data_IF_890324379730
#
_entry.id   IF_890324379730
#
_cell.length_a   1.000
_cell.length_b   1.000
_cell.length_c   1.000
_cell.angle_alpha   90.00
_cell.angle_beta   90.00
_cell.angle_gamma   90.00
#
_symmetry.space_group_name_H-M   'P 1'
#
loop_
_entity.id
_entity.type
_entity.pdbx_description
1 polymer ?
#
# COMPACT_ATOMS: atom_id res chain seq x y z
N UNK A 1 -14.33 69.88 -47.67
CA UNK A 1 -14.21 68.38 -48.15
C UNK A 1 -13.33 67.78 -47.04
N UNK A 2 -14.04 66.53 -46.06
CA UNK A 2 -13.42 66.31 -44.83
C UNK A 2 -11.86 65.30 -45.65
N UNK A 3 -10.59 65.79 -45.01
CA UNK A 3 -9.03 65.10 -45.10
C UNK A 3 -8.80 64.23 -44.69
N UNK A 4 -9.95 63.40 -44.31
CA UNK A 4 -9.58 62.47 -43.37
C UNK A 4 -10.52 61.08 -43.35
N UNK A 5 -9.85 60.52 -44.28
CA UNK A 5 -10.47 58.78 -45.07
C UNK A 5 -10.65 57.57 -44.19
N UNK A 6 -9.47 57.74 -43.44
CA UNK A 6 -8.97 56.85 -42.12
C UNK A 6 -10.03 56.27 -41.41
N UNK A 7 -10.66 54.73 -41.51
CA UNK A 7 -11.20 54.31 -40.11
C UNK A 7 -10.17 54.26 -39.07
N UNK A 8 -10.13 55.12 -38.33
CA UNK A 8 -9.55 55.07 -36.92
C UNK A 8 -10.34 53.72 -36.43
N UNK A 9 -10.02 52.46 -36.15
CA UNK A 9 -10.10 51.47 -35.99
C UNK A 9 -10.96 51.37 -34.60
N UNK A 10 -12.21 51.54 -34.09
CA UNK A 10 -11.96 51.60 -32.59
C UNK A 10 -12.34 50.48 -31.58
N UNK A 11 -12.12 48.90 -32.20
CA UNK A 11 -11.59 48.59 -31.98
C UNK A 11 -10.30 47.84 -31.58
N UNK A 12 -10.14 47.75 -30.04
CA UNK A 12 -8.96 47.68 -29.55
C UNK A 12 -8.31 46.44 -29.85
N UNK A 13 -7.33 46.09 -30.89
CA UNK A 13 -6.75 45.15 -31.56
C UNK A 13 -6.50 43.98 -30.06
N UNK A 14 -7.05 43.15 -30.30
CA UNK A 14 -6.96 41.78 -29.43
C UNK A 14 -5.16 41.44 -30.22
N UNK A 15 -3.98 42.23 -29.76
CA UNK A 15 -3.14 41.83 -30.21
C UNK A 15 -1.95 41.06 -28.79
N UNK A 16 -1.23 40.28 -28.81
CA UNK A 16 -0.14 39.38 -28.42
C UNK A 16 0.60 40.27 -28.15
N UNK A 17 1.17 41.26 -26.97
CA UNK A 17 1.89 42.06 -26.99
C UNK A 17 3.78 41.10 -26.79
N UNK A 18 4.52 41.98 -27.14
CA UNK A 18 5.59 41.33 -27.50
C UNK A 18 6.66 41.05 -25.68
N UNK A 19 6.15 41.22 -24.56
CA UNK A 19 6.52 40.92 -23.46
C UNK A 19 5.14 40.80 -22.80
N UNK A 20 5.72 40.11 -21.51
CA UNK A 20 4.31 39.52 -20.39
C UNK A 20 4.91 40.87 -19.31
N UNK A 21 3.98 40.93 -18.45
CA UNK A 21 4.20 41.38 -16.97
C UNK A 21 4.06 40.42 -16.30
N UNK A 22 5.15 40.39 -15.11
CA UNK A 22 4.69 39.69 -13.84
C UNK A 22 3.47 39.64 -13.10
N UNK A 23 3.14 40.69 -12.88
CA UNK A 23 2.14 41.59 -11.64
C UNK A 23 1.10 41.40 -12.76
N UNK A 24 0.55 41.35 -13.80
CA UNK A 24 -0.92 41.17 -14.05
C UNK A 24 -1.39 39.33 -14.52
N UNK A 25 0.11 38.83 -14.17
CA UNK A 25 -0.11 37.30 -13.86
C UNK A 25 -1.36 36.57 -13.11
N UNK A 26 -1.10 37.17 -11.80
CA UNK A 26 -2.15 36.70 -10.59
C UNK A 26 -3.40 36.76 -10.50
N UNK A 27 -3.74 37.66 -11.16
CA UNK A 27 -5.15 38.38 -11.72
C UNK A 27 -5.92 37.61 -13.13
N UNK A 28 -4.79 36.94 -14.01
CA UNK A 28 -5.19 36.45 -14.92
C UNK A 28 -5.39 34.83 -15.46
N UNK A 29 -4.68 34.59 -14.60
CA UNK A 29 -4.67 32.85 -14.50
C UNK A 29 -6.15 32.25 -13.51
N UNK A 30 -6.91 31.51 -14.27
CA UNK A 30 -7.67 30.99 -13.79
C UNK A 30 -8.26 30.36 -12.44
N UNK A 31 -7.58 29.37 -12.07
CA UNK A 31 -7.54 28.92 -10.53
C UNK A 31 -6.95 29.55 -9.71
N UNK A 32 -5.50 29.99 -10.27
CA UNK A 32 -4.69 30.84 -9.35
C UNK A 32 -3.72 29.80 -8.17
N UNK A 33 -3.64 28.79 -8.70
CA UNK A 33 -2.68 27.92 -8.27
C UNK A 33 -1.52 27.81 -7.58
N UNK A 34 -0.74 28.95 -8.36
CA UNK A 34 0.87 28.72 -8.22
C UNK A 34 0.89 30.08 -7.95
N UNK A 35 0.12 30.91 -7.72
CA UNK A 35 0.15 32.64 -7.97
C UNK A 35 0.56 33.01 -6.61
N UNK A 36 1.03 32.51 -5.86
CA UNK A 36 2.19 32.56 -3.74
C UNK A 36 3.34 32.15 -4.70
N UNK A 37 3.69 31.66 -6.33
CA UNK A 37 5.34 31.21 -6.47
C UNK A 37 5.69 32.25 -7.36
N UNK A 38 7.09 33.53 -6.85
CA UNK A 38 7.58 34.29 -7.64
C UNK A 38 8.22 33.74 -9.02
N UNK A 39 8.65 32.81 -8.68
CA UNK A 39 9.00 31.78 -10.00
C UNK A 39 8.06 31.71 -10.88
N UNK A 40 6.83 31.24 -10.89
CA UNK A 40 5.83 30.99 -11.68
C UNK A 40 5.42 31.91 -12.12
N UNK A 41 5.27 33.20 -11.50
CA UNK A 41 4.31 34.53 -12.14
C UNK A 41 5.62 35.07 -13.40
N UNK A 42 7.02 34.75 -13.04
CA UNK A 42 8.44 35.45 -13.67
C UNK A 42 8.16 34.53 -15.05
N UNK A 43 8.09 32.72 -14.64
CA UNK A 43 7.88 32.44 -15.66
C UNK A 43 6.78 32.63 -17.11
N UNK A 44 5.58 32.66 -16.54
CA UNK A 44 4.28 33.17 -17.15
C UNK A 44 4.59 34.43 -18.02
N UNK A 45 5.34 35.28 -17.40
CA UNK A 45 5.59 36.80 -17.79
C UNK A 45 6.60 36.51 -19.06
N UNK A 46 7.59 35.35 -18.67
CA UNK A 46 8.82 35.11 -19.88
C UNK A 46 8.41 34.38 -21.53
N UNK A 47 6.78 33.45 -21.01
CA UNK A 47 6.42 32.70 -21.73
C UNK A 47 5.81 33.44 -22.74
N UNK A 48 4.82 34.48 -22.40
CA UNK A 48 4.75 35.36 -23.53
C UNK A 48 5.59 36.12 -24.64
N UNK A 49 6.68 36.49 -24.08
CA UNK A 49 7.88 36.56 -25.28
C UNK A 49 8.22 35.21 -26.13
N UNK A 50 8.23 34.06 -25.65
CA UNK A 50 8.69 32.79 -25.95
C UNK A 50 7.48 32.48 -26.96
N UNK A 51 6.09 32.20 -26.73
CA UNK A 51 5.18 32.44 -27.60
C UNK A 51 5.07 33.22 -28.90
N UNK A 52 5.23 34.77 -28.64
CA UNK A 52 5.34 35.80 -28.97
C UNK A 52 6.13 36.15 -30.65
N UNK A 53 7.59 34.85 -30.25
CA UNK A 53 8.61 35.01 -31.33
C UNK A 53 8.44 33.99 -31.85
N UNK A 54 8.37 32.43 -31.24
CA UNK A 54 7.36 31.24 -31.79
C UNK A 54 6.26 31.08 -32.86
N UNK A 55 5.51 32.10 -32.48
CA UNK A 55 4.34 32.17 -33.70
C UNK A 55 4.61 33.16 -34.60
N UNK A 56 5.66 33.60 -34.61
CA UNK A 56 6.28 35.15 -35.39
C UNK A 56 5.52 36.78 -35.64
N UNK A 57 5.32 36.72 -34.31
CA UNK A 57 4.66 38.04 -33.87
C UNK A 57 5.73 39.27 -34.31
N UNK A 58 7.02 38.90 -34.75
CA UNK A 58 7.90 40.32 -35.39
C UNK A 58 7.41 40.36 -36.69
N UNK A 59 6.53 39.45 -37.32
CA UNK A 59 6.39 39.75 -38.66
C UNK A 59 4.70 40.03 -38.59
N UNK A 60 3.95 39.47 -38.43
CA UNK A 60 2.58 39.39 -38.34
C UNK A 60 1.75 39.21 -36.86
N UNK A 61 1.22 40.29 -36.73
CA UNK A 61 0.26 40.19 -35.54
C UNK A 61 -0.36 38.85 -35.00
N UNK A 62 -0.47 38.92 -33.55
CA UNK A 62 -0.63 37.41 -33.41
C UNK A 62 -2.41 37.72 -32.36
N UNK A 63 -3.19 37.16 -32.85
CA UNK A 63 -4.52 37.26 -32.52
C UNK A 63 -5.16 36.58 -30.55
N UNK A 64 -3.64 36.81 -29.86
CA UNK A 64 -3.99 36.03 -28.34
C UNK A 64 -3.65 37.25 -27.51
N UNK A 65 -3.60 36.83 -26.20
CA UNK A 65 -3.80 37.84 -25.62
C UNK A 65 -2.50 37.75 -24.12
N UNK A 66 -1.85 38.23 -23.45
CA UNK A 66 -0.91 37.74 -22.61
C UNK A 66 -1.53 37.21 -21.47
N UNK A 67 -3.21 37.84 -21.17
CA UNK A 67 -3.79 36.37 -20.05
C UNK A 67 -4.33 35.05 -20.78
N UNK A 68 -4.42 35.06 -22.21
CA UNK A 68 -4.31 33.25 -22.81
C UNK A 68 -3.33 32.64 -22.85
N UNK A 69 -2.14 33.05 -22.98
CA UNK A 69 -0.92 32.67 -22.66
C UNK A 69 -0.35 32.00 -20.96
N UNK A 70 -0.91 33.04 -19.82
CA UNK A 70 -0.70 32.82 -18.59
C UNK A 70 -1.86 31.87 -18.21
N UNK A 71 -3.04 31.82 -18.60
CA UNK A 71 -3.89 30.47 -18.43
C UNK A 71 -3.39 29.09 -18.62
N UNK A 72 -2.65 29.40 -20.00
CA UNK A 72 -2.33 28.44 -20.99
C UNK A 72 -0.86 27.76 -19.69
N UNK A 73 -0.45 28.50 -19.23
CA UNK A 73 0.90 28.30 -18.90
C UNK A 73 0.71 27.95 -17.39
N UNK A 74 -0.60 28.11 -16.66
CA UNK A 74 -1.06 27.54 -15.48
C UNK A 74 -1.71 25.99 -16.04
N UNK A 75 -1.91 25.84 -16.33
CA UNK A 75 -2.91 24.32 -17.12
C UNK A 75 -1.65 23.21 -17.59
N UNK A 76 -0.81 24.28 -18.10
CA UNK A 76 0.46 23.46 -18.33
C UNK A 76 1.48 22.98 -17.53
N UNK A 77 1.28 23.46 -16.16
CA UNK A 77 1.92 22.97 -14.99
C UNK A 77 1.10 21.97 -14.07
N UNK A 78 -0.57 22.00 -14.23
CA UNK A 78 -1.07 21.17 -13.69
C UNK A 78 -1.43 19.86 -14.52
N UNK A 79 -1.19 19.40 -15.87
CA UNK A 79 -1.09 18.69 -16.58
C UNK A 79 0.15 18.09 -16.37
N UNK A 80 1.72 18.54 -16.32
CA UNK A 80 2.86 18.06 -15.67
C UNK A 80 2.65 17.44 -14.37
N UNK A 81 2.45 18.34 -13.42
CA UNK A 81 1.79 17.50 -12.32
C UNK A 81 1.18 16.78 -12.27
N UNK A 82 0.06 16.41 -13.10
CA UNK A 82 -0.81 15.15 -12.93
C UNK A 82 -0.32 13.97 -13.32
N UNK A 83 0.03 14.44 -14.77
CA UNK A 83 1.37 13.12 -15.04
C UNK A 83 2.56 12.74 -13.98
N UNK A 84 3.35 13.50 -13.59
CA UNK A 84 4.19 12.85 -12.56
C UNK A 84 3.81 12.21 -11.27
N UNK A 85 2.24 12.67 -10.72
CA UNK A 85 1.54 12.39 -9.69
C UNK A 85 0.93 10.65 -9.94
N UNK A 86 0.36 10.84 -11.54
CA UNK A 86 -0.20 9.60 -11.58
C UNK A 86 0.88 8.50 -11.90
N UNK A 87 2.35 8.57 -12.45
CA UNK A 87 3.29 7.84 -12.52
C UNK A 87 3.54 7.46 -11.09
N UNK A 88 4.22 8.38 -10.37
CA UNK A 88 4.53 8.25 -8.94
C UNK A 88 3.76 7.27 -8.09
N UNK A 89 2.19 7.49 -8.08
CA UNK A 89 0.87 6.91 -7.22
C UNK A 89 0.78 5.63 -7.69
N UNK A 90 1.39 4.94 -9.17
CA UNK A 90 1.50 3.65 -10.01
C UNK A 90 2.53 3.07 -9.71
N UNK A 91 3.83 3.50 -9.35
CA UNK A 91 5.07 3.17 -8.35
C UNK A 91 4.93 2.54 -7.57
N UNK A 92 3.75 3.28 -6.66
CA UNK A 92 4.32 3.23 -5.29
C UNK A 92 2.41 2.54 -4.19
N UNK A 93 1.40 2.73 -5.54
CA UNK A 93 -0.18 2.09 -4.59
C UNK A 93 0.61 0.85 -3.53
N UNK A 94 0.77 0.10 -4.14
CA UNK A 94 1.21 -1.11 -3.50
C UNK A 94 1.77 -0.87 -2.06
N UNK A 95 2.94 -0.22 -2.09
CA UNK A 95 3.51 0.06 -0.48
C UNK A 95 3.13 1.02 0.64
N UNK A 96 2.03 2.15 -0.53
CA UNK A 96 1.23 3.19 0.22
C UNK A 96 -0.15 2.14 0.79
N UNK A 97 -0.81 0.95 0.28
CA UNK A 97 -1.95 0.90 0.51
C UNK A 97 -2.03 1.09 2.35
N UNK A 98 -3.13 1.37 2.66
CA UNK A 98 -3.81 1.66 4.40
C UNK A 98 -2.87 2.51 4.85
N UNK A 99 -1.94 3.62 4.36
CA UNK A 99 -1.37 4.34 5.06
C UNK A 99 -2.06 5.55 5.04
N UNK A 100 -2.04 6.49 5.83
CA UNK A 100 -2.78 7.56 5.90
C UNK A 100 -3.25 8.26 4.97
N UNK A 101 -4.69 8.60 4.80
CA UNK A 101 -5.29 9.50 3.24
C UNK A 101 -4.71 10.96 3.24
N UNK A 102 -5.31 11.83 2.44
CA UNK A 102 -5.49 12.98 2.55
C UNK A 102 -6.75 13.69 2.33
N UNK A 103 -7.03 14.33 2.45
CA UNK A 103 -8.16 15.73 2.20
C UNK A 103 -8.10 16.70 1.52
N UNK A 104 -8.76 16.79 0.24
CA UNK A 104 -8.36 18.20 -0.49
C UNK A 104 -9.53 19.27 -0.80
N UNK A 105 -8.62 20.26 -0.88
CA UNK A 105 -9.65 21.97 -1.33
C UNK A 105 -10.11 21.43 -2.83
N UNK A 106 -10.88 22.22 -3.27
CA UNK A 106 -10.84 22.88 -4.53
C UNK A 106 -10.15 22.56 -5.65
N UNK A 107 -8.67 23.44 -5.39
CA UNK A 107 -7.82 23.46 -6.22
C UNK A 107 -6.70 22.50 -5.68
N UNK A 108 -6.72 21.39 -5.58
CA UNK A 108 -6.40 20.11 -5.33
C UNK A 108 -5.17 20.44 -4.20
N UNK A 109 -5.40 21.13 -3.44
CA UNK A 109 -3.85 21.62 -1.87
C UNK A 109 -4.75 20.89 -0.84
N UNK A 110 -4.18 20.14 -0.26
CA UNK A 110 -3.72 19.28 0.67
C UNK A 110 -4.85 19.97 2.38
N UNK A 111 -6.01 19.31 3.05
CA UNK A 111 -6.37 20.26 3.62
C UNK A 111 -6.33 19.62 5.32
N UNK A 112 -5.93 18.32 5.04
CA UNK A 112 -5.69 17.14 6.07
C UNK A 112 -5.08 16.32 5.56
N UNK A 113 -3.77 15.97 6.55
CA UNK A 113 -3.33 14.43 6.31
C UNK A 113 -1.58 15.00 6.45
N UNK A 114 -1.16 13.97 5.18
CA UNK A 114 0.31 13.94 5.30
C UNK A 114 0.87 14.90 4.15
N UNK A 115 1.21 16.49 4.51
CA UNK A 115 1.50 17.27 3.52
C UNK A 115 3.05 17.07 2.70
N UNK A 116 3.66 16.98 1.09
CA UNK A 116 4.24 16.64 0.78
C UNK A 116 4.79 15.68 0.34
N UNK A 117 3.41 14.70 0.53
CA UNK A 117 3.93 13.24 0.04
C UNK A 117 4.58 12.50 -1.25
N UNK A 118 4.10 13.24 -2.36
CA UNK A 118 4.58 13.26 -3.64
C UNK A 118 6.09 13.73 -3.94
N UNK A 119 6.97 14.54 -2.59
CA UNK A 119 8.24 14.87 -3.27
C UNK A 119 9.17 13.96 -2.32
N UNK A 120 8.54 13.26 -1.82
CA UNK A 120 9.21 12.10 -0.63
C UNK A 120 9.93 11.03 -1.29
N UNK A 121 10.84 10.39 -0.87
CA UNK A 121 11.33 9.38 -1.29
C UNK A 121 10.58 8.15 -0.60
N UNK A 122 10.06 7.08 -1.35
CA UNK A 122 9.16 5.87 -0.03
C UNK A 122 9.89 5.21 0.16
N UNK A 123 9.65 4.43 1.24
CA UNK A 123 10.25 3.53 2.31
C UNK A 123 9.43 2.75 0.97
N UNK A 124 10.32 1.67 0.51
CA UNK A 124 9.92 0.26 0.29
C UNK A 124 9.65 -0.62 1.58
N UNK A 125 7.98 -0.79 1.92
CA UNK A 125 7.72 -1.87 3.24
C UNK A 125 6.74 -3.02 3.47
N UNK A 126 7.07 -3.73 1.50
CA UNK A 126 6.66 -4.42 1.20
C UNK A 126 4.99 -4.67 2.09
N UNK A 127 4.41 -3.39 2.47
CA UNK A 127 3.05 -3.39 3.00
C UNK A 127 1.34 -4.48 2.39
N UNK A 128 1.80 -4.67 1.04
CA UNK A 128 1.20 -5.28 0.69
C UNK A 128 1.12 -7.06 1.02
N UNK A 129 2.58 -7.57 0.67
CA UNK A 129 2.73 -8.67 1.24
C UNK A 129 2.65 -9.04 2.45
N UNK A 130 2.76 -8.21 3.60
CA UNK A 130 2.84 -8.24 4.64
C UNK A 130 0.98 -8.21 5.35
N UNK A 131 0.19 -7.95 4.52
CA UNK A 131 -1.56 -7.83 4.37
C UNK A 131 -1.45 -9.29 4.34
N UNK A 132 -0.88 -9.68 3.40
CA UNK A 132 -1.41 -11.12 2.83
C UNK A 132 -1.28 -11.72 4.13
N UNK A 133 0.29 -11.66 4.17
CA UNK A 133 1.30 -12.62 5.42
C UNK A 133 -0.16 -12.67 6.61
N UNK A 134 0.14 -11.27 7.18
CA UNK A 134 -0.91 -11.08 8.43
C UNK A 134 -2.19 -12.16 8.29
N UNK A 135 -2.57 -12.09 6.62
CA UNK A 135 -4.27 -13.45 6.51
C UNK A 135 -3.74 -14.57 7.10
N UNK A 136 -2.62 -15.04 6.55
CA UNK A 136 -2.19 -16.39 6.53
C UNK A 136 -1.98 -16.71 7.83
N UNK A 137 -1.16 -15.98 8.71
CA UNK A 137 -0.67 -15.79 10.08
C UNK A 137 -2.04 -15.98 11.07
N UNK A 138 -2.40 -15.20 10.67
CA UNK A 138 -4.21 -15.13 11.25
C UNK A 138 -5.31 -16.71 11.14
N UNK A 139 -5.30 -17.08 9.99
CA UNK A 139 -5.46 -18.50 9.82
C UNK A 139 -4.59 -19.60 10.31
N UNK A 140 -3.62 -19.47 10.03
CA UNK A 140 -3.01 -20.44 10.96
C UNK A 140 -2.87 -20.25 12.43
N UNK A 141 -3.74 -19.35 13.13
CA UNK A 141 -3.72 -19.29 14.60
C UNK A 141 -2.41 -18.83 15.84
N UNK A 142 -1.27 -18.26 14.64
CA UNK A 142 -0.13 -17.82 14.98
C UNK A 142 0.04 -15.88 15.35
N UNK A 143 -1.03 -15.73 15.24
CA UNK A 143 -1.00 -14.10 14.90
C UNK A 143 -1.49 -13.13 14.12
N UNK A 144 -1.44 -11.85 13.81
CA UNK A 144 -1.97 -10.88 12.79
C UNK A 144 -2.39 -10.13 12.81
N UNK A 145 -3.51 -9.98 11.84
CA UNK A 145 -4.60 -9.04 12.04
C UNK A 145 -6.07 -8.87 12.74
N UNK A 146 -6.41 -10.25 12.55
CA UNK A 146 -7.52 -10.78 13.36
C UNK A 146 -6.80 -11.31 15.02
N UNK A 147 -7.98 -11.00 15.66
CA UNK A 147 -7.69 -11.35 17.17
C UNK A 147 -8.16 -12.45 17.81
N UNK A 148 -7.28 -13.04 18.40
CA UNK A 148 -7.26 -15.09 18.53
C UNK A 148 -7.61 -15.36 20.09
N UNK A 149 -8.89 -15.40 19.77
CA UNK A 149 -9.66 -16.01 21.38
C UNK A 149 -9.61 -16.81 22.47
N UNK A 150 -9.71 -17.45 23.29
CA UNK A 150 -9.08 -18.38 24.13
C UNK A 150 -10.68 -18.99 24.89
N UNK A 151 -11.38 -20.14 24.61
CA UNK A 151 -12.43 -20.63 25.18
C UNK A 151 -12.02 -22.05 26.24
N UNK A 152 -13.15 -22.19 27.06
CA UNK A 152 -13.02 -23.19 28.13
C UNK A 152 -14.45 -23.67 28.21
N UNK A 153 -14.60 -25.36 28.27
CA UNK A 153 -15.91 -25.54 28.21
C UNK A 153 -15.29 -27.01 29.75
N UNK A 154 -16.13 -27.30 30.62
CA UNK A 154 -16.25 -28.76 31.01
C UNK A 154 -16.73 -29.85 30.95
N UNK A 155 -16.12 -30.86 30.56
CA UNK A 155 -16.40 -32.03 29.48
C UNK A 155 -18.28 -32.49 30.63
N UNK A 156 -18.97 -32.86 30.28
CA UNK A 156 -19.89 -33.86 30.75
C UNK A 156 -19.82 -35.00 30.74
N UNK A 157 -19.95 -35.74 31.84
CA UNK A 157 -19.83 -37.97 32.19
C UNK A 157 -20.87 -37.84 30.68
N UNK A 158 -20.64 -38.96 30.12
CA UNK A 158 -21.18 -39.80 29.49
C UNK A 158 -21.88 -38.86 28.23
N UNK A 159 -21.58 -37.95 27.80
CA UNK A 159 -21.47 -36.68 26.52
C UNK A 159 -20.01 -37.02 25.49
N UNK A 160 -20.39 -37.40 24.57
CA UNK A 160 -18.86 -37.37 23.64
C UNK A 160 -19.31 -36.06 22.98
N UNK A 161 -20.10 -35.77 22.51
CA UNK A 161 -20.34 -34.66 21.58
C UNK A 161 -20.66 -33.28 22.36
N UNK A 162 -19.67 -32.27 21.40
CA UNK A 162 -20.18 -30.67 21.87
C UNK A 162 -20.36 -30.00 20.96
N UNK A 163 -20.96 -29.13 21.02
CA UNK A 163 -21.89 -28.36 19.59
C UNK A 163 -20.72 -26.75 19.97
N UNK A 164 -19.45 -26.68 19.86
CA UNK A 164 -18.74 -25.71 20.34
C UNK A 164 -18.92 -23.73 20.02
N UNK A 165 -19.99 -24.04 18.50
CA UNK A 165 -20.17 -22.39 18.14
C UNK A 165 -21.32 -22.32 19.69
N UNK A 166 -22.17 -23.39 19.73
CA UNK A 166 -22.91 -22.98 21.19
C UNK A 166 -22.64 -22.50 22.12
N UNK A 167 -21.94 -22.92 22.69
CA UNK A 167 -20.64 -23.30 23.89
C UNK A 167 -20.41 -21.29 23.63
N UNK A 168 -18.83 -21.17 23.00
CA UNK A 168 -18.98 -19.57 22.79
C UNK A 168 -19.93 -18.66 22.66
N UNK A 169 -20.90 -19.06 22.07
CA UNK A 169 -21.46 -17.72 21.36
C UNK A 169 -22.80 -17.84 22.78
N UNK A 170 -23.18 -19.21 23.79
CA UNK A 170 -23.48 -18.25 25.05
C UNK A 170 -22.73 -17.93 25.64
N UNK A 171 -21.52 -18.12 25.65
CA UNK A 171 -20.14 -17.23 26.86
C UNK A 171 -20.29 -16.01 26.39
N UNK A 172 -20.71 -15.82 24.77
CA UNK A 172 -20.13 -13.79 24.30
C UNK A 172 -21.71 -13.86 24.70
N UNK A 173 -22.51 -13.97 25.03
CA UNK A 173 -24.42 -13.46 25.19
C UNK A 173 -24.19 -12.78 26.39
N UNK A 174 -23.37 -14.08 27.55
CA UNK A 174 -23.83 -13.92 29.22
C UNK A 174 -22.27 -13.12 29.36
N UNK A 175 -21.12 -12.52 28.58
CA UNK A 175 -19.97 -12.22 28.95
C UNK A 175 -19.11 -12.94 29.81
N UNK A 176 -19.39 -14.13 30.52
CA UNK A 176 -18.96 -14.57 31.16
C UNK A 176 -19.17 -16.15 30.89
N UNK A 177 -17.87 -16.96 31.46
CA UNK A 177 -17.80 -18.68 31.06
C UNK A 177 -18.50 -19.34 32.23
N UNK A 178 -18.82 -20.52 32.00
CA UNK A 178 -19.30 -21.16 32.64
C UNK A 178 -19.16 -21.01 34.67
N UNK A 179 -18.05 -20.48 35.04
CA UNK A 179 -17.73 -20.06 35.98
C UNK A 179 -17.83 -18.76 36.44
N UNK A 180 -18.21 -17.93 35.72
CA UNK A 180 -18.46 -16.40 36.10
C UNK A 180 -17.21 -15.81 35.30
N UNK A 181 -16.83 -16.14 35.36
CA UNK A 181 -15.04 -15.47 34.60
C UNK A 181 -15.49 -14.65 33.56
N UNK A 182 -15.25 -13.01 33.59
CA UNK A 182 -15.61 -12.07 32.51
C UNK A 182 -14.65 -12.76 30.72
N UNK A 183 -15.20 -12.85 29.83
CA UNK A 183 -14.56 -13.27 28.43
C UNK A 183 -14.42 -12.07 27.68
N UNK A 184 -13.11 -12.39 27.09
CA UNK A 184 -12.47 -11.18 25.96
C UNK A 184 -13.57 -11.01 24.95
N UNK A 185 -14.10 -12.00 24.33
CA UNK A 185 -15.06 -12.22 23.55
C UNK A 185 -16.48 -11.71 23.51
N UNK A 186 -16.78 -11.30 24.85
CA UNK A 186 -18.35 -10.60 24.72
C UNK A 186 -18.71 -9.51 23.68
N UNK A 187 -19.97 -10.12 23.22
CA UNK A 187 -20.65 -9.60 22.01
C UNK A 187 -19.92 -9.99 20.71
N UNK A 188 -18.87 -10.56 20.38
CA UNK A 188 -18.57 -10.64 19.22
C UNK A 188 -18.30 -11.70 18.47
N UNK A 189 -19.48 -12.90 18.66
CA UNK A 189 -19.61 -13.78 18.11
C UNK A 189 -21.16 -13.77 18.10
N UNK A 190 -21.86 -12.62 17.76
CA UNK A 190 -23.28 -12.53 17.51
C UNK A 190 -23.30 -12.86 16.29
N UNK A 191 -24.46 -14.36 16.04
CA UNK A 191 -24.91 -14.44 14.75
C UNK A 191 -23.41 -14.57 13.68
N UNK A 192 -22.46 -15.16 14.01
CA UNK A 192 -20.89 -15.34 13.31
C UNK A 192 -19.99 -16.70 13.49
N UNK A 193 -19.98 -17.05 12.44
CA UNK A 193 -19.35 -18.28 12.28
C UNK A 193 -17.91 -18.74 12.76
N UNK A 194 -17.37 -19.19 14.23
CA UNK A 194 -16.30 -19.29 14.75
C UNK A 194 -15.42 -20.15 13.84
N UNK A 195 -14.29 -19.91 14.17
CA UNK A 195 -12.73 -20.72 13.49
C UNK A 195 -12.67 -20.77 14.63
N UNK A 196 -12.80 -22.75 14.65
CA UNK A 196 -11.44 -23.33 15.34
C UNK A 196 -9.76 -23.33 15.06
N UNK A 197 -9.05 -22.74 15.65
CA UNK A 197 -7.41 -23.28 15.25
C UNK A 197 -6.95 -24.07 16.06
N UNK A 198 -7.16 -24.57 17.29
CA UNK A 198 -6.60 -25.27 18.08
C UNK A 198 -7.27 -25.88 19.09
N UNK A 199 -7.42 -26.83 19.54
CA UNK A 199 -7.99 -27.43 20.48
C UNK A 199 -6.87 -28.18 21.55
N UNK A 200 -7.01 -27.59 23.01
CA UNK A 200 -5.87 -27.80 23.82
C UNK A 200 -6.94 -28.58 24.80
N UNK A 201 -6.54 -29.76 24.90
CA UNK A 201 -6.65 -31.18 26.14
C UNK A 201 -5.86 -31.76 26.31
N UNK A 202 -5.38 -31.26 27.16
CA UNK A 202 -4.05 -32.23 28.04
C UNK A 202 -4.50 -32.65 29.74
N UNK A 203 -4.93 -33.57 30.41
CA UNK A 203 -4.84 -34.37 31.41
C UNK A 203 -3.37 -33.94 31.77
N UNK A 204 -3.69 -33.35 33.27
CA UNK A 204 -2.35 -33.70 34.34
C UNK A 204 -1.51 -35.02 34.12
N UNK A 205 -2.45 -35.99 33.80
CA UNK A 205 -1.70 -37.48 33.59
C UNK A 205 -1.16 -37.92 32.60
N UNK A 206 -1.69 -37.22 31.41
CA UNK A 206 -0.97 -36.93 30.01
C UNK A 206 0.60 -36.49 30.17
N UNK A 207 0.93 -36.32 31.10
CA UNK A 207 2.22 -35.93 31.19
C UNK A 207 3.15 -36.99 31.33
N UNK A 208 3.22 -38.20 30.26
CA UNK A 208 4.69 -39.11 30.22
C UNK A 208 6.47 -38.32 30.40
N UNK A 209 6.81 -38.42 31.31
CA UNK A 209 8.00 -38.21 31.18
C UNK A 209 8.59 -39.26 31.34
N UNK A 210 9.77 -39.77 30.14
CA UNK A 210 10.65 -41.08 30.21
C UNK A 210 11.51 -41.31 31.33
N UNK A 211 11.09 -40.29 32.51
CA UNK A 211 11.91 -40.26 33.66
C UNK A 211 11.06 -39.42 34.38
N UNK A 212 9.67 -39.93 34.33
CA UNK A 212 8.62 -39.34 35.55
C UNK A 212 8.51 -40.27 36.80
N UNK A 213 9.18 -40.12 37.29
CA UNK A 213 9.82 -40.55 39.29
C UNK A 213 9.03 -39.55 39.83
N UNK A 214 8.28 -39.79 40.74
CA UNK A 214 7.72 -38.45 41.47
C UNK A 214 8.16 -39.55 43.19
N UNK A 215 8.84 -40.42 42.92
CA UNK A 215 9.21 -41.52 44.31
C UNK A 215 10.48 -41.74 44.05
N UNK A 216 11.41 -41.10 43.12
CA UNK A 216 13.08 -42.26 43.20
C UNK A 216 14.05 -41.31 44.38
N UNK A 217 14.03 -42.15 45.15
CA UNK A 217 15.34 -41.75 46.07
C UNK A 217 16.07 -42.41 46.10
N UNK A 218 15.84 -43.59 45.28
CA UNK A 218 17.44 -44.48 44.96
C UNK A 218 17.64 -44.90 43.49
N UNK A 219 18.09 -44.24 42.66
CA UNK A 219 19.89 -44.60 42.95
C UNK A 219 20.40 -43.64 41.59
N UNK A 220 21.55 -42.34 41.76
CA UNK A 220 23.11 -42.81 41.50
C UNK A 220 23.55 -41.52 41.76
N UNK A 221 24.33 -41.43 43.22
CA UNK A 221 25.41 -40.93 44.13
C UNK A 221 24.74 -39.43 44.12
N UNK A 222 24.84 -39.01 45.38
CA UNK A 222 25.28 -39.12 46.84
C UNK A 222 24.58 -38.28 47.86
N UNK A 223 23.45 -39.42 48.64
CA UNK A 223 23.23 -38.84 49.69
C UNK A 223 23.31 -39.87 50.43
N UNK A 224 24.38 -39.86 51.25
CA UNK A 224 24.70 -40.93 51.90
C UNK A 224 24.18 -41.55 52.92
N UNK A 225 23.68 -43.07 52.18
CA UNK A 225 23.78 -44.14 53.16
C UNK A 225 23.91 -45.46 52.86
N UNK A 226 25.00 -45.85 52.71
CA UNK A 226 25.88 -46.82 52.12
C UNK A 226 24.93 -48.59 53.02
N UNK A 227 23.75 -48.82 52.11
CA UNK A 227 23.63 -50.60 52.38
C UNK A 227 22.89 -50.86 51.66
N UNK A 228 22.52 -50.80 50.78
CA UNK A 228 21.48 -51.34 49.65
C UNK A 228 22.06 -51.83 48.29
N UNK A 229 23.46 -52.24 48.47
CA UNK A 229 23.84 -53.04 47.53
C UNK A 229 24.79 -53.92 47.69
N UNK A 230 24.21 -55.72 47.26
CA UNK A 230 24.99 -57.16 47.85
C UNK A 230 26.27 -56.59 46.71
N UNK A 231 27.73 -57.05 47.44
CA UNK A 231 29.12 -56.97 46.86
C UNK A 231 29.03 -57.44 45.61
N UNK A 232 28.16 -58.44 45.16
CA UNK A 232 27.76 -58.78 43.60
C UNK A 232 26.72 -58.13 42.94
N UNK A 233 26.76 -56.15 43.38
CA UNK A 233 25.89 -55.62 42.31
C UNK A 233 26.10 -55.53 41.19
N UNK A 234 26.17 -56.05 39.82
CA UNK A 234 26.68 -55.01 38.82
C UNK A 234 26.02 -53.83 38.17
N UNK A 235 26.83 -53.02 38.01
CA UNK A 235 26.31 -51.32 37.39
C UNK A 235 26.16 -51.31 36.01
N UNK A 236 25.82 -51.27 34.96
CA UNK A 236 25.79 -51.47 33.47
C UNK A 236 25.31 -50.07 33.22
N UNK A 237 25.56 -49.31 32.60
CA UNK A 237 25.80 -47.94 31.98
C UNK A 237 25.24 -48.13 30.56
N UNK A 238 24.06 -47.92 30.62
CA UNK A 238 23.10 -47.92 29.30
C UNK A 238 23.37 -46.71 28.78
N UNK A 239 23.85 -46.79 27.39
CA UNK A 239 24.06 -45.80 26.26
C UNK A 239 22.93 -44.83 25.74
N UNK A 240 23.51 -43.93 25.94
CA UNK A 240 22.06 -43.06 25.38
C UNK A 240 21.11 -43.40 24.46
N UNK A 241 22.00 -44.11 23.42
CA UNK A 241 20.26 -44.41 21.97
C UNK A 241 19.58 -45.79 22.34
N UNK A 242 19.57 -46.34 23.56
CA UNK A 242 19.15 -47.45 23.65
C UNK A 242 18.18 -47.01 24.84
N UNK A 243 18.33 -46.17 26.02
CA UNK A 243 17.29 -45.29 26.06
C UNK A 243 16.71 -44.45 25.33
N UNK A 244 16.80 -43.76 24.04
CA UNK A 244 16.23 -43.51 23.49
C UNK A 244 15.20 -44.13 22.80
N UNK A 245 15.83 -45.18 22.00
CA UNK A 245 14.48 -46.42 21.61
C UNK A 245 13.67 -46.99 22.77
N UNK A 246 14.44 -46.94 24.09
CA UNK A 246 13.16 -47.65 25.24
C UNK A 246 11.93 -46.49 24.95
N UNK A 247 12.37 -45.52 24.66
CA UNK A 247 11.60 -43.95 25.14
C UNK A 247 10.40 -44.13 24.37
N UNK A 248 10.83 -44.43 23.04
CA UNK A 248 9.88 -44.57 21.70
C UNK A 248 8.98 -45.74 21.50
N UNK A 249 9.84 -46.92 21.90
CA UNK A 249 8.55 -48.01 22.55
C UNK A 249 7.87 -47.90 23.75
N UNK A 250 8.34 -46.83 24.35
CA UNK A 250 7.21 -46.61 25.46
C UNK A 250 6.13 -45.90 25.15
N UNK A 251 6.60 -44.74 24.45
CA UNK A 251 5.66 -43.75 23.61
C UNK A 251 4.60 -44.21 22.96
N UNK A 252 5.04 -45.31 22.06
CA UNK A 252 4.05 -46.20 20.94
C UNK A 252 3.06 -47.11 21.93
N UNK A 253 3.85 -47.70 23.07
CA UNK A 253 3.10 -48.18 23.71
C UNK A 253 1.95 -47.64 24.57
N UNK A 254 1.96 -46.79 24.53
CA UNK A 254 1.15 -45.84 25.26
C UNK A 254 0.19 -45.26 24.11
N UNK A 255 0.59 -45.11 23.09
CA UNK A 255 -0.30 -44.82 21.94
C UNK A 255 -0.82 -45.65 21.99
N UNK A 256 -0.50 -46.99 21.59
CA UNK A 256 -1.46 -48.44 21.53
C UNK A 256 -2.14 -48.76 22.63
N UNK A 257 -1.76 -49.35 23.71
CA UNK A 257 -2.30 -49.90 24.87
C UNK A 257 -3.00 -48.77 25.77
N UNK A 258 -2.62 -47.36 26.14
CA UNK A 258 -3.70 -46.70 26.71
C UNK A 258 -4.90 -45.72 26.58
N UNK A 259 -5.67 -46.11 25.28
CA UNK A 259 -6.80 -45.38 25.05
C UNK A 259 -6.10 -44.19 24.72
N UNK A 260 -5.66 -44.12 23.30
CA UNK A 260 -5.17 -42.59 23.15
C UNK A 260 -6.51 -41.43 23.67
N UNK A 261 -6.26 -40.83 24.01
CA UNK A 261 -7.19 -39.31 24.25
C UNK A 261 -7.29 -38.39 23.50
N UNK A 262 -7.96 -38.80 21.83
CA UNK A 262 -8.14 -37.87 20.78
C UNK A 262 -9.60 -37.00 20.63
N UNK A 263 -9.51 -36.33 19.60
CA UNK A 263 -10.57 -35.61 19.33
C UNK A 263 -11.00 -35.47 18.41
N UNK A 264 -11.89 -35.45 17.29
CA UNK A 264 -12.66 -35.28 15.73
C UNK A 264 -13.41 -33.86 16.13
N UNK A 265 -12.94 -32.76 15.15
CA UNK A 265 -13.86 -31.95 14.99
C UNK A 265 -14.07 -31.72 13.57
N UNK A 266 -15.70 -31.59 13.54
CA UNK A 266 -16.06 -31.58 11.97
C UNK A 266 -17.20 -30.40 12.50
N UNK A 267 -17.25 -29.66 11.33
CA UNK A 267 -18.58 -28.36 11.75
C UNK A 267 -18.60 -28.02 12.90
N UNK A 268 -17.89 -27.60 13.41
CA UNK A 268 -18.14 -26.92 15.01
C UNK A 268 -18.38 -27.64 15.84
N UNK A 269 -18.51 -29.17 16.10
CA UNK A 269 -18.77 -30.74 17.02
C UNK A 269 -17.47 -30.97 16.67
N UNK A 270 -17.25 -31.29 18.20
CA UNK A 270 -16.59 -31.99 18.67
C UNK A 270 -16.63 -32.87 19.42
N UNK A 271 -16.02 -33.74 19.11
CA UNK A 271 -16.46 -35.25 19.15
C UNK A 271 -14.70 -35.49 20.19
N UNK A 272 -14.56 -36.54 21.56
CA UNK A 272 -13.81 -36.75 22.37
C UNK A 272 -13.86 -38.20 22.43
N UNK A 273 -12.24 -38.53 22.69
CA UNK A 273 -12.75 -40.09 22.85
C UNK A 273 -11.12 -40.37 23.87
N UNK A 274 -11.47 -41.24 24.45
CA UNK A 274 -12.79 -41.88 25.08
C UNK A 274 -13.99 -40.98 25.22
N UNK A 275 -15.08 -41.34 25.63
CA UNK A 275 -16.66 -41.09 26.40
C UNK A 275 -15.94 -40.15 27.38
N UNK A 276 -16.12 -38.73 28.09
CA UNK A 276 -15.62 -38.15 29.00
C UNK A 276 -16.17 -39.64 30.10
N UNK A 277 -15.85 -39.79 31.24
CA UNK A 277 -16.02 -40.23 32.57
C UNK A 277 -15.46 -39.83 33.47
N UNK A 278 -16.01 -40.01 34.93
CA UNK A 278 -15.52 -39.99 35.97
C UNK A 278 -14.01 -39.99 36.39
N UNK A 279 -13.27 -41.16 35.82
CA UNK A 279 -11.98 -41.44 35.73
C UNK A 279 -10.85 -40.88 35.09
N UNK A 280 -11.61 -39.87 33.53
CA UNK A 280 -10.73 -39.35 33.38
C UNK A 280 -10.74 -37.65 33.22
N UNK A 281 -12.12 -37.31 33.42
CA UNK A 281 -11.91 -36.01 33.85
C UNK A 281 -12.55 -34.93 34.87
N UNK A 282 -11.57 -34.99 35.84
CA UNK A 282 -11.99 -34.12 37.33
C UNK A 282 -12.84 -32.46 36.82
N UNK A 283 -13.15 -32.44 38.45
CA UNK A 283 -13.72 -31.04 38.20
C UNK A 283 -12.37 -30.16 37.83
N UNK A 284 -10.87 -29.80 37.61
CA UNK A 284 -9.79 -29.46 37.26
C UNK A 284 -9.73 -29.35 35.72
N UNK A 285 -10.12 -30.45 34.85
CA UNK A 285 -10.03 -31.20 33.69
C UNK A 285 -10.71 -30.16 32.59
N UNK A 286 -10.19 -29.42 31.85
CA UNK A 286 -11.42 -28.71 30.86
C UNK A 286 -10.49 -28.98 29.68
N UNK A 287 -11.46 -28.36 28.81
CA UNK A 287 -11.00 -28.57 27.17
C UNK A 287 -10.96 -27.17 26.93
N UNK A 288 -10.15 -26.94 26.36
CA UNK A 288 -9.65 -25.25 25.71
C UNK A 288 -9.58 -25.40 24.36
N UNK A 289 -10.68 -24.06 23.71
CA UNK A 289 -10.26 -24.25 22.30
C UNK A 289 -10.03 -22.65 22.01
N UNK A 290 -8.66 -22.36 20.81
CA UNK A 290 -8.17 -21.70 20.20
C UNK A 290 -9.18 -21.51 19.38
N UNK A 291 -9.79 -19.45 18.70
CA UNK A 291 -10.67 -19.34 17.52
C UNK A 291 -10.70 -18.33 17.43
N UNK A 292 -10.99 -17.68 16.22
CA UNK A 292 -11.13 -16.36 16.07
C UNK A 292 -12.50 -16.01 15.20
N UNK A 293 -13.10 -14.91 14.87
CA UNK A 293 -14.26 -14.89 14.45
C UNK A 293 -13.74 -14.25 12.83
N UNK A 294 -13.72 -14.41 12.27
CA UNK A 294 -14.11 -13.66 10.60
C UNK A 294 -14.75 -12.12 10.63
N UNK A 295 -14.13 -10.95 10.72
CA UNK A 295 -14.26 -10.03 10.30
C UNK A 295 -14.77 -9.76 8.99
N UNK A 296 -16.00 -8.37 8.95
CA UNK A 296 -16.17 -8.41 7.66
C UNK A 296 -14.97 -7.38 7.20
N UNK A 297 -14.25 -7.37 5.66
CA UNK A 297 -13.61 -6.94 5.16
C UNK A 297 -13.07 -5.72 5.46
N UNK A 298 -14.46 -4.83 5.90
CA UNK A 298 -14.46 -3.46 5.74
C UNK A 298 -14.34 -2.91 7.59
N UNK A 299 -14.93 -3.98 7.89
CA UNK A 299 -14.57 -3.06 9.62
C UNK A 299 -13.49 -3.06 10.43
N UNK A 300 -13.03 -2.81 10.80
CA UNK A 300 -11.50 -2.40 11.57
C UNK A 300 -11.84 -2.84 13.16
N UNK A 301 -10.18 -3.66 13.40
CA UNK A 301 -10.80 -3.74 15.30
C UNK A 301 -10.40 -2.61 16.17
N UNK A 302 -11.52 -2.06 16.94
CA UNK A 302 -10.98 -1.36 18.01
C UNK A 302 -9.40 -1.42 18.65
N UNK A 303 -8.93 -2.56 18.55
CA UNK A 303 -7.31 -2.73 19.44
C UNK A 303 -6.49 -2.51 18.48
N UNK A 304 -6.60 -2.92 17.12
CA UNK A 304 -5.35 -2.36 16.28
C UNK A 304 -5.96 -1.63 14.69
N UNK A 305 -5.06 -0.71 14.47
CA UNK A 305 -5.10 -0.49 13.17
C UNK A 305 -4.73 -1.01 12.44
N UNK A 306 -5.51 -1.75 11.18
CA UNK A 306 -4.58 -2.76 10.15
C UNK A 306 -4.59 -2.01 8.86
N UNK A 307 -5.26 -0.83 8.91
CA UNK A 307 -4.73 0.66 7.71
C UNK A 307 -6.10 0.20 6.65
N UNK A 308 -6.99 -0.28 6.67
CA UNK A 308 -8.02 -0.48 6.37
C UNK A 308 -9.09 0.86 5.51
N UNK A 309 -8.56 1.61 6.65
CA UNK A 309 -9.21 3.24 6.10
C UNK A 309 -8.71 3.87 5.82
N UNK A 310 -6.88 3.43 5.78
CA UNK A 310 -5.78 4.11 4.96
C UNK A 310 -6.24 3.68 3.20
N UNK A 311 -5.10 4.11 2.47
CA UNK A 311 -5.51 4.65 1.17
C UNK A 311 -5.58 3.27 0.51
N UNK A 312 -6.28 2.93 -0.20
CA UNK A 312 -6.99 2.02 -1.00
C UNK A 312 -7.18 1.90 -2.49
N UNK A 313 -7.10 2.80 -3.21
CA UNK A 313 -6.54 3.46 -4.55
C UNK A 313 -5.98 4.90 -4.96
N UNK A 314 -6.20 4.79 -5.73
CA UNK A 314 -5.11 6.18 -6.65
C UNK A 314 -5.69 7.74 -6.15
N UNK A 315 -6.91 7.74 -5.76
CA UNK A 315 -7.47 8.74 -5.47
C UNK A 315 -8.00 9.06 -3.95
N UNK A 316 -7.00 8.27 -3.40
CA UNK A 316 -7.35 8.01 -1.45
C UNK A 316 -5.67 8.56 -1.32
N UNK A 317 -4.77 8.70 -2.12
CA UNK A 317 -3.10 8.95 -2.03
C UNK A 317 -3.25 10.32 -1.88
N UNK A 318 -2.31 10.81 -0.50
CA UNK A 318 -1.82 12.12 0.05
C UNK A 318 -0.91 12.85 -0.76
N UNK A 319 -1.68 12.76 -2.60
CA UNK A 319 -1.15 13.98 -2.89
C UNK A 319 -1.84 15.45 -4.24
N UNK A 320 -0.45 15.94 -3.01
CA UNK A 320 -1.09 17.80 -3.71
C UNK A 320 -0.32 18.21 -5.30
N UNK A 321 -0.63 19.21 -5.91
CA UNK A 321 -0.21 19.72 -6.95
C UNK A 321 1.33 20.01 -6.69
N UNK A 322 2.20 19.49 -7.63
CA UNK A 322 3.58 19.47 -7.51
C UNK A 322 3.83 21.33 -7.55
N UNK A 323 4.62 21.58 -6.33
CA UNK A 323 4.46 22.73 -6.21
C UNK A 323 5.85 23.41 -7.12
N UNK A 324 5.47 24.48 -8.08
CA UNK A 324 6.38 24.94 -8.80
C UNK A 324 7.41 24.87 -8.98
N UNK A 325 8.22 25.58 -7.54
CA UNK A 325 9.57 25.57 -7.10
C UNK A 325 10.43 24.30 -6.88
N UNK A 326 9.60 23.05 -6.83
CA UNK A 326 10.21 21.76 -7.10
C UNK A 326 10.32 21.17 -8.31
N UNK A 327 9.67 21.78 -9.87
CA UNK A 327 10.02 21.63 -10.93
C UNK A 327 11.43 22.05 -11.27
N UNK A 328 12.25 20.56 -12.03
CA UNK A 328 13.64 20.70 -12.77
C UNK A 328 13.52 21.57 -13.81
N UNK A 329 14.63 21.67 -14.48
CA UNK A 329 14.67 22.10 -15.86
C UNK A 329 14.21 21.66 -16.83
N UNK A 330 14.17 20.30 -16.93
CA UNK A 330 13.41 19.40 -17.73
C UNK A 330 11.92 19.35 -17.63
N UNK A 331 11.14 19.67 -16.59
CA UNK A 331 9.93 19.95 -16.30
C UNK A 331 8.99 20.77 -16.86
N UNK A 332 10.29 22.16 -16.59
CA UNK A 332 10.64 23.41 -16.84
C UNK A 332 10.18 23.64 -18.51
N UNK A 333 10.90 22.77 -19.54
CA UNK A 333 11.46 22.64 -20.76
C UNK A 333 10.01 22.35 -21.49
N UNK A 334 9.78 21.43 -20.53
CA UNK A 334 8.17 20.52 -21.41
C UNK A 334 7.51 21.49 -20.99
N UNK A 335 6.74 22.41 -19.85
CA UNK A 335 5.88 23.29 -19.65
C UNK A 335 5.82 24.24 -20.47
N UNK A 336 7.04 24.41 -21.10
CA UNK A 336 7.21 25.89 -21.63
C UNK A 336 6.43 25.01 -23.13
N UNK A 337 7.20 24.08 -23.56
CA UNK A 337 6.58 23.65 -25.24
C UNK A 337 5.02 23.44 -25.32
N UNK A 338 4.36 22.59 -23.89
CA UNK A 338 3.29 21.95 -23.93
C UNK A 338 1.90 23.39 -23.72
N UNK A 339 2.53 24.70 -22.98
CA UNK A 339 1.90 25.87 -23.09
C UNK A 339 2.17 26.52 -24.43
N UNK A 340 2.58 26.26 -25.24
CA UNK A 340 3.34 26.75 -27.04
C UNK A 340 2.22 25.96 -27.51
N UNK A 341 1.86 24.69 -27.38
CA UNK A 341 1.28 24.35 -27.86
C UNK A 341 -0.32 24.15 -27.88
N UNK A 342 -0.49 24.85 -26.74
CA UNK A 342 -2.12 25.31 -25.96
C UNK A 342 -2.39 26.54 -26.29
N UNK A 343 -1.55 27.76 -26.87
CA UNK A 343 -1.57 28.78 -27.43
C UNK A 343 -1.51 28.35 -28.75
N UNK A 344 -1.13 27.71 -29.80
CA UNK A 344 -1.54 27.03 -30.99
C UNK A 344 -2.55 27.15 -30.74
N UNK A 345 -3.28 26.12 -30.58
CA UNK A 345 -5.30 25.81 -30.16
C UNK A 345 -5.73 26.96 -30.04
N UNK A 346 -5.31 27.47 -29.10
CA UNK A 346 -6.35 29.23 -29.17
C UNK A 346 -6.18 29.84 -30.28
N UNK A 347 -5.08 29.78 -30.45
CA UNK A 347 -4.94 30.51 -32.04
C UNK A 347 -6.08 30.11 -32.96
N UNK A 348 -5.82 29.06 -33.25
CA UNK A 348 -6.26 28.18 -34.18
C UNK A 348 -7.90 28.15 -33.94
N UNK A 349 -8.44 28.48 -32.55
CA UNK A 349 -9.69 28.74 -32.71
C UNK A 349 -10.50 30.03 -32.41
N UNK A 350 -9.41 31.18 -32.48
CA UNK A 350 -9.84 32.51 -32.77
C UNK A 350 -9.99 32.59 -34.45
N UNK A 351 -8.85 32.53 -35.02
CA UNK A 351 -8.91 32.35 -36.29
C UNK A 351 -9.86 31.54 -36.79
N UNK A 352 -10.18 30.16 -35.96
CA UNK A 352 -11.53 29.48 -36.95
C UNK A 352 -12.85 30.31 -37.05
N UNK A 353 -12.98 31.23 -36.11
CA UNK A 353 -13.86 32.46 -36.02
C UNK A 353 -13.90 33.41 -37.12
N UNK A 354 -12.63 33.87 -37.67
CA UNK A 354 -12.58 34.77 -38.18
C UNK A 354 -11.98 34.58 -39.98
N UNK A 355 -12.63 33.87 -40.54
CA UNK A 355 -11.91 33.03 -41.69
C UNK A 355 -11.31 33.81 -42.92
N UNK A 356 -11.82 34.94 -43.07
CA UNK A 356 -11.24 36.01 -44.07
C UNK A 356 -10.83 37.09 -43.23
N UNK A 357 -9.93 37.56 -43.56
CA UNK A 357 -10.04 39.01 -42.85
C UNK A 357 -9.83 39.87 -44.69
N UNK A 358 -10.92 40.74 -44.54
CA UNK A 358 -10.93 41.83 -45.57
C UNK A 358 -9.89 42.57 -45.85
N UNK A 359 -8.80 42.79 -46.65
CA UNK A 359 -8.09 43.79 -47.08
C UNK A 359 -8.82 44.30 -48.00
N UNK A 360 -8.13 46.02 -48.51
CA UNK A 360 -8.60 46.57 -49.48
C UNK A 360 -8.72 45.96 -50.97
N UNK A 361 -9.19 45.49 -51.66
CA UNK A 361 -8.79 44.96 -53.14
C UNK A 361 -8.72 42.93 -52.80
N UNK A 362 -8.37 42.33 -52.02
CA UNK A 362 -8.12 40.97 -51.69
C UNK A 362 -8.39 40.44 -49.76
N UNK A 363 -8.45 39.42 -49.97
CA UNK A 363 -8.94 38.99 -48.79
C UNK A 363 -7.75 37.80 -47.93
N UNK A 364 -7.01 38.11 -46.58
CA UNK A 364 -5.97 37.06 -46.50
C UNK A 364 -6.84 35.42 -45.68
N UNK A 365 -6.76 34.38 -46.38
CA UNK A 365 -7.18 33.69 -45.51
C UNK A 365 -6.65 33.19 -44.60
N UNK A 366 -7.05 32.45 -43.40
CA UNK A 366 -5.87 32.38 -41.87
C UNK A 366 -5.94 30.19 -41.97
N UNK A 367 -5.06 30.33 -41.55
CA UNK A 367 -4.42 28.80 -41.48
C UNK A 367 -4.95 28.10 -40.18
N UNK A 368 -6.31 28.47 -40.01
CA UNK A 368 -7.20 27.98 -38.73
C UNK A 368 -6.89 26.32 -38.22
N UNK A 369 -7.12 25.17 -39.54
CA UNK A 369 -7.07 24.31 -39.78
C UNK A 369 -5.83 23.15 -39.83
N UNK A 370 -4.63 23.91 -40.07
CA UNK A 370 -3.25 23.48 -39.49
C UNK A 370 -2.90 23.83 -38.38
N UNK A 371 -3.28 25.14 -37.63
CA UNK A 371 -2.76 25.54 -36.55
C UNK A 371 -3.23 24.68 -35.20
N UNK A 372 -4.40 23.70 -35.51
CA UNK A 372 -5.12 23.36 -34.65
C UNK A 372 -4.63 21.35 -34.63
N UNK A 373 -4.69 21.39 -35.99
CA UNK A 373 -3.70 20.15 -36.68
C UNK A 373 -2.63 20.05 -35.97
N UNK A 374 -1.64 20.96 -36.02
CA UNK A 374 -0.41 21.12 -35.24
C UNK A 374 -0.54 20.66 -33.52
N UNK A 375 -1.33 21.30 -33.32
CA UNK A 375 -1.44 21.90 -31.91
C UNK A 375 -1.71 20.18 -30.74
N UNK A 376 -2.74 20.19 -31.43
CA UNK A 376 -3.08 18.60 -31.31
C UNK A 376 -1.86 17.25 -31.01
N UNK A 377 -1.35 17.31 -32.41
CA UNK A 377 -0.44 16.26 -32.58
C UNK A 377 0.79 16.59 -31.68
N UNK A 378 1.11 18.06 -31.39
CA UNK A 378 2.29 18.46 -30.21
C UNK A 378 1.73 18.09 -28.91
N UNK A 379 0.62 18.32 -28.47
CA UNK A 379 0.42 17.97 -27.47
C UNK A 379 0.26 16.43 -27.16
N UNK A 380 -0.26 15.69 -28.05
CA UNK A 380 -0.26 14.09 -27.56
C UNK A 380 1.31 13.89 -27.80
N UNK A 381 1.72 14.14 -28.80
CA UNK A 381 3.65 13.92 -28.78
C UNK A 381 4.03 14.16 -27.22
N UNK A 382 4.25 15.53 -27.12
CA UNK A 382 4.67 15.57 -25.37
C UNK A 382 3.93 14.97 -24.24
N UNK A 383 2.58 14.26 -24.62
CA UNK A 383 2.42 13.31 -23.28
C UNK A 383 2.62 12.36 -23.24
N UNK A 384 2.89 11.78 -24.76
CA UNK A 384 3.12 10.44 -24.75
C UNK A 384 4.83 10.23 -24.62
N UNK A 385 5.68 10.88 -24.91
CA UNK A 385 7.38 11.13 -24.62
C UNK A 385 7.49 11.20 -23.00
N UNK A 386 6.58 12.11 -22.20
CA UNK A 386 6.59 12.32 -20.86
C UNK A 386 6.24 10.76 -20.46
N UNK A 387 5.38 10.43 -20.73
CA UNK A 387 4.41 9.27 -20.31
C UNK A 387 5.97 8.06 -20.53
N UNK A 388 6.17 7.64 -21.56
CA UNK A 388 7.35 6.74 -22.08
C UNK A 388 8.79 6.68 -21.05
N UNK A 389 9.35 8.22 -21.28
CA UNK A 389 9.87 8.62 -20.08
C UNK A 389 10.06 7.83 -18.71
N UNK A 390 8.68 8.52 -18.30
CA UNK A 390 7.85 8.17 -16.58
C UNK A 390 7.98 6.62 -16.65
N UNK A 391 7.38 5.88 -17.49
CA UNK A 391 7.35 4.39 -17.58
C UNK A 391 9.27 3.72 -17.54
N UNK A 392 9.48 4.37 -18.06
CA UNK A 392 11.18 3.52 -18.17
C UNK A 392 11.89 3.88 -16.94
N UNK A 393 11.44 4.91 -16.21
CA UNK A 393 12.66 5.05 -15.07
C UNK A 393 11.10 4.69 -13.79
N UNK A 394 10.28 3.61 -13.73
CA UNK A 394 9.16 3.29 -12.97
C UNK A 394 10.45 2.29 -12.33
N UNK A 395 10.16 1.97 -11.10
CA UNK A 395 11.36 1.72 -9.94
C UNK A 395 11.57 0.10 -9.90
N UNK A 396 10.68 -0.18 -10.97
CA UNK A 396 10.28 -1.77 -11.58
C UNK A 396 11.57 -2.03 -12.78
N UNK A 397 11.43 -0.90 -13.83
CA UNK A 397 12.55 -0.93 -14.67
C UNK A 397 13.91 -0.44 -14.48
N UNK A 398 14.25 0.13 -13.45
CA UNK A 398 14.80 0.71 -12.83
C UNK A 398 15.79 -0.63 -12.09
N UNK A 399 15.23 -1.42 -11.41
CA UNK A 399 16.04 -2.56 -11.09
C UNK A 399 16.31 -3.48 -11.50
N UNK A 400 15.93 -3.63 -12.81
CA UNK A 400 15.86 -3.97 -14.44
C UNK A 400 17.28 -3.67 -14.46
N UNK A 401 16.94 -2.67 -14.89
CA UNK A 401 18.11 -1.86 -15.57
C UNK A 401 19.46 -2.22 -14.90
N UNK A 402 19.72 -1.97 -13.53
CA UNK A 402 20.60 -2.03 -12.82
C UNK A 402 20.93 -3.40 -12.59
N UNK A 403 20.23 -4.50 -12.87
CA UNK A 403 20.39 -5.90 -12.71
C UNK A 403 21.59 -6.19 -13.90
N UNK A 404 20.94 -5.97 -15.33
CA UNK A 404 21.37 -6.09 -16.22
C UNK A 404 22.62 -5.36 -16.28
N UNK A 405 23.10 -3.98 -16.01
CA UNK A 405 24.40 -3.45 -15.68
C UNK A 405 25.39 -4.30 -14.73
N UNK A 406 24.89 -4.91 -13.52
CA UNK A 406 25.65 -5.42 -12.91
C UNK A 406 26.01 -7.03 -13.44
N UNK A 407 25.53 -7.67 -14.33
CA UNK A 407 25.78 -8.68 -15.15
C UNK A 407 26.48 -8.16 -16.73
N UNK A 408 26.05 -7.23 -16.75
CA UNK A 408 27.19 -6.50 -17.78
C UNK A 408 28.87 -6.19 -17.76
N UNK A 409 29.02 -5.70 -16.20
CA UNK A 409 30.22 -5.29 -15.37
C UNK A 409 30.67 -6.92 -14.77
N UNK A 410 29.86 -8.04 -14.86
CA UNK A 410 30.64 -9.12 -14.02
C UNK A 410 31.11 -9.60 -15.19
N UNK A 411 30.58 -9.78 -16.69
CA UNK A 411 31.23 -10.04 -18.02
C UNK A 411 32.01 -9.21 -18.64
N UNK A 412 32.59 -8.20 -18.03
CA UNK A 412 33.40 -7.21 -18.22
C UNK A 412 34.72 -7.87 -17.16
N UNK A 413 34.45 -8.39 -16.35
CA UNK A 413 35.27 -8.59 -15.45
C UNK A 413 35.68 -9.90 -15.51
N UNK A 414 35.21 -10.91 -15.93
CA UNK A 414 35.33 -12.08 -16.53
C UNK A 414 36.31 -12.35 -17.42
N UNK A 415 36.37 -11.17 -18.64
CA UNK A 415 37.11 -10.94 -19.45
C UNK A 415 38.44 -10.25 -18.78
N UNK A 416 38.30 -9.72 -17.72
CA UNK A 416 40.37 -9.19 -17.09
C UNK A 416 40.64 -10.33 -16.81
N UNK A 417 41.92 -9.68 -17.38
CA UNK A 417 43.14 -11.01 -16.75
C UNK A 417 43.32 -10.53 -15.40
N UNK A 418 43.46 -9.95 -14.96
CA UNK A 418 43.23 -9.57 -13.51
C UNK A 418 42.42 -9.85 -12.19
N UNK A 419 42.04 -10.32 -11.51
CA UNK A 419 41.29 -10.86 -10.18
C UNK A 419 41.23 -8.95 -9.49
N UNK A 420 40.95 -8.19 -9.85
CA UNK A 420 40.75 -7.01 -9.08
C UNK A 420 39.71 -7.22 -7.96
N UNK A 421 40.89 -7.80 -6.33
CA UNK A 421 39.92 -7.72 -5.40
C UNK A 421 39.09 -6.78 -4.82
N UNK A 422 38.04 -6.81 -4.25
CA UNK A 422 37.17 -5.87 -4.10
C UNK A 422 36.78 -6.06 -2.40
N UNK A 423 37.09 -5.34 -1.64
CA UNK A 423 37.50 -5.65 -0.54
C UNK A 423 36.35 -4.71 0.42
#
# INVERSE_FOLDING_TARGET
MPTNLSPKSQTSAIILPKTGSASSVAAAVPFGIYTGSVDFLSGASMQVAYVYKKLGGDVVDIELTAQNVYAAYEEGVLEYSYILNLHQGKNMLSDALGNTTGTFDHKGDIKTGPSGSNLKFQRFQMAYAKRVGDGLSSIAGFGGSVPQYSASFKAVENKQDYNIQSIISSSSLSGVDDRGTPVGYAGKVTNQRIYVTKVFYRSPRATWRFYGYYGGINVVGNYSTYGQFADDSTFEIIPTWQNKMQAIMYEDSIFTRTSHYSYELIDNMLRLFPNPSYWGFSEQTRIWVKFYVKPDAWEEYSTIDDGISGVNNLNTLPYDNVPYKNINAIGKQWIRKYTLALCKEMLGQIRGKFQTIPIPGDSVTLNHADLLSQAKEEQTQLKDKLMEILKETEYLQLAKQDSEKAESAATTFKNSPLPIFVG
#
